data_IF_000963798881
#
_entry.id   IF_000963798881
#
_cell.length_a   1.000
_cell.length_b   1.000
_cell.length_c   1.000
_cell.angle_alpha   90.00
_cell.angle_beta   90.00
_cell.angle_gamma   90.00
#
_symmetry.space_group_name_H-M   'P 1'
#
loop_
_entity.id
_entity.type
_entity.pdbx_description
1 polymer ?
#
# COMPACT_ATOMS: atom_id res chain seq x y z
N UNK A 1 -14.71 -7.85 -7.42
CA UNK A 1 -13.51 -9.00 -7.36
C UNK A 1 -13.79 -9.50 -6.37
N UNK A 2 -13.64 -10.77 -5.89
CA UNK A 2 -14.20 -11.69 -5.02
C UNK A 2 -12.52 -12.37 -4.61
N UNK A 3 -12.42 -12.31 -3.26
CA UNK A 3 -11.15 -12.97 -3.00
C UNK A 3 -11.56 -14.50 -1.84
N UNK A 4 -10.30 -15.42 -2.74
CA UNK A 4 -10.57 -16.57 -1.49
C UNK A 4 -9.31 -16.31 -0.08
N UNK A 5 -9.98 -16.06 1.22
CA UNK A 5 -8.31 -16.39 1.67
C UNK A 5 -7.60 -17.36 2.18
N UNK A 6 -6.15 -16.95 1.74
CA UNK A 6 -5.93 -17.81 2.97
C UNK A 6 -5.13 -17.00 3.97
N UNK A 7 -5.40 -18.22 5.38
CA UNK A 7 -4.79 -18.33 6.18
C UNK A 7 -2.74 -17.72 6.10
N UNK A 8 -2.63 -16.68 6.92
CA UNK A 8 -1.03 -16.54 6.96
C UNK A 8 -0.52 -17.45 7.31
N UNK A 9 0.06 -18.25 6.81
CA UNK A 9 0.81 -19.62 8.04
C UNK A 9 2.43 -19.10 9.16
N UNK A 10 2.49 -17.71 8.61
CA UNK A 10 3.90 -17.58 9.52
C UNK A 10 3.27 -16.37 10.32
N UNK A 11 1.55 -16.48 10.76
CA UNK A 11 1.34 -15.72 11.94
C UNK A 11 2.01 -13.95 11.87
N UNK A 12 1.95 -13.61 10.91
CA UNK A 12 2.50 -12.05 10.57
C UNK A 12 1.35 -11.38 10.69
N UNK A 13 1.51 -9.98 11.34
CA UNK A 13 0.58 -8.92 11.40
C UNK A 13 0.99 -7.58 10.72
N UNK A 14 -0.22 -6.68 10.68
CA UNK A 14 0.15 -5.30 10.62
C UNK A 14 0.92 -5.58 9.04
N UNK A 15 1.93 -4.46 9.14
CA UNK A 15 2.33 -4.04 7.81
C UNK A 15 3.13 -4.87 7.44
N UNK A 16 3.99 -5.69 8.14
CA UNK A 16 4.81 -6.74 7.45
C UNK A 16 4.04 -7.97 7.70
N UNK A 17 3.03 -8.23 6.48
CA UNK A 17 2.44 -9.35 6.28
C UNK A 17 2.54 -9.69 5.18
N UNK A 18 2.12 -10.96 4.61
CA UNK A 18 1.89 -11.43 3.27
C UNK A 18 0.60 -10.85 2.89
N UNK A 19 0.98 -10.08 1.57
CA UNK A 19 -0.39 -9.24 0.88
C UNK A 19 -1.48 -9.70 0.55
N UNK A 20 -1.37 -11.19 0.14
CA UNK A 20 -2.58 -11.75 -0.02
C UNK A 20 -3.22 -12.83 0.73
N UNK A 21 -2.33 -12.50 2.34
CA UNK A 21 -2.86 -13.22 3.20
C UNK A 21 -4.12 -12.62 3.97
N UNK A 22 -5.38 -13.11 3.63
CA UNK A 22 -6.22 -12.92 3.67
C UNK A 22 -7.46 -13.93 5.01
N UNK A 23 -7.80 -13.49 5.89
CA UNK A 23 -8.61 -14.56 6.77
C UNK A 23 -9.68 -14.70 6.62
N UNK A 24 -10.75 -14.95 5.54
CA UNK A 24 -11.93 -15.02 5.19
C UNK A 24 -12.82 -16.00 5.49
N UNK A 25 -12.14 -16.64 6.67
CA UNK A 25 -12.61 -17.69 7.19
C UNK A 25 -13.47 -18.62 6.57
N UNK A 26 -12.83 -19.39 4.57
CA UNK A 26 -13.64 -20.25 3.74
C UNK A 26 -15.14 -19.86 3.00
N UNK A 27 -15.32 -18.20 3.52
CA UNK A 27 -16.37 -17.12 2.58
C UNK A 27 -16.02 -16.79 1.68
N UNK A 28 -17.03 -16.98 0.74
CA UNK A 28 -16.69 -15.48 -0.15
C UNK A 28 -17.41 -14.57 0.01
N UNK A 29 -16.11 -13.55 0.06
CA UNK A 29 -16.80 -12.28 0.58
C UNK A 29 -16.59 -11.02 -0.55
N UNK A 30 -17.51 -10.47 -0.76
CA UNK A 30 -17.70 -9.18 -1.57
C UNK A 30 -16.07 -7.73 -0.94
N UNK A 31 -14.78 -8.05 -1.56
CA UNK A 31 -13.72 -7.21 -1.46
C UNK A 31 -13.81 -5.83 -1.70
N UNK A 32 -14.52 -5.33 -2.93
CA UNK A 32 -14.76 -4.18 -2.89
C UNK A 32 -15.97 -4.06 -4.03
N UNK A 33 -16.50 -2.61 -4.02
CA UNK A 33 -17.91 -2.06 -4.39
C UNK A 33 -17.90 -0.79 -4.45
N UNK A 34 -17.12 0.00 -5.53
CA UNK A 34 -17.58 1.43 -5.97
C UNK A 34 -17.74 2.11 -7.25
N UNK A 35 -18.06 2.65 -7.66
CA UNK A 35 -17.96 3.57 -8.74
C UNK A 35 -17.60 4.68 -9.45
N UNK A 36 -16.40 4.37 -10.44
CA UNK A 36 -15.64 5.08 -11.03
C UNK A 36 -16.43 6.24 -12.42
N UNK A 37 -16.61 7.04 -12.24
CA UNK A 37 -16.96 7.86 -13.65
C UNK A 37 -16.15 9.45 -13.66
N UNK A 38 -15.97 9.68 -15.01
CA UNK A 38 -15.95 10.88 -15.61
C UNK A 38 -16.49 11.97 -15.38
N UNK A 39 -16.19 13.21 -15.13
CA UNK A 39 -17.28 14.31 -14.96
C UNK A 39 -17.15 15.39 -16.10
N UNK A 40 -15.84 15.28 -16.41
CA UNK A 40 -14.98 16.08 -17.50
C UNK A 40 -14.02 14.99 -18.16
N UNK A 41 -13.13 15.39 -19.13
CA UNK A 41 -12.26 15.11 -19.85
C UNK A 41 -10.98 14.97 -18.66
N UNK A 42 -10.98 16.12 -17.73
CA UNK A 42 -9.76 15.66 -16.94
C UNK A 42 -9.99 15.56 -15.54
N UNK A 43 -11.60 15.50 -14.88
CA UNK A 43 -12.18 14.98 -13.76
C UNK A 43 -12.82 14.21 -13.86
N UNK A 44 -12.51 12.44 -12.65
CA UNK A 44 -13.04 11.91 -12.43
C UNK A 44 -13.35 11.79 -11.15
N UNK A 45 -14.98 11.69 -10.73
CA UNK A 45 -15.06 11.17 -9.30
C UNK A 45 -15.20 9.78 -8.87
N UNK A 46 -14.59 8.94 -7.81
CA UNK A 46 -14.84 8.04 -7.54
C UNK A 46 -15.90 7.66 -6.10
N UNK A 47 -16.67 6.75 -5.65
CA UNK A 47 -17.02 6.74 -4.56
C UNK A 47 -17.73 5.74 -4.40
N UNK A 48 -17.47 4.79 -3.48
CA UNK A 48 -18.38 3.51 -3.01
C UNK A 48 -18.47 3.69 -1.41
N UNK A 49 -19.56 2.26 -1.35
CA UNK A 49 -19.33 1.72 0.36
C UNK A 49 -18.52 0.75 0.66
N UNK A 50 -17.05 0.29 -0.23
CA UNK A 50 -16.38 -0.79 0.30
C UNK A 50 -15.27 -0.57 -0.73
N UNK A 51 -14.47 0.56 -0.65
CA UNK A 51 -12.94 0.99 -1.67
C UNK A 51 -11.73 0.87 -0.65
N UNK A 52 -10.54 0.83 -1.24
CA UNK A 52 -9.54 1.22 -0.61
C UNK A 52 -8.88 2.53 -1.22
N UNK A 53 -8.02 3.18 -0.36
CA UNK A 53 -7.25 4.38 -0.74
C UNK A 53 -6.64 4.32 -1.84
N UNK A 54 -5.98 3.34 -2.23
CA UNK A 54 -5.61 3.31 -3.64
C UNK A 54 -6.52 3.27 -4.65
N UNK A 55 -7.70 2.95 -4.41
CA UNK A 55 -8.88 2.92 -5.55
C UNK A 55 -8.87 4.39 -5.79
N UNK A 56 -9.32 5.20 -5.03
CA UNK A 56 -9.25 6.69 -5.34
C UNK A 56 -8.43 7.53 -6.02
N UNK A 57 -7.11 7.11 -5.44
CA UNK A 57 -5.90 8.05 -6.39
C UNK A 57 -5.91 7.76 -8.23
N UNK A 58 -5.31 8.78 -8.45
CA UNK A 58 -5.79 9.12 -9.50
C UNK A 58 -4.31 8.09 -10.33
N UNK A 59 -3.26 8.00 -9.57
CA UNK A 59 -2.24 7.47 -10.15
C UNK A 59 -1.49 6.90 -8.82
N UNK A 60 -1.00 6.18 -8.89
CA UNK A 60 0.27 4.59 -8.19
C UNK A 60 1.48 5.09 -8.31
N UNK A 61 2.25 5.77 -7.61
CA UNK A 61 3.56 6.26 -7.67
C UNK A 61 4.49 5.24 -7.45
N UNK A 62 4.25 3.96 -7.84
CA UNK A 62 5.33 2.70 -7.83
C UNK A 62 4.90 1.82 -9.35
N UNK A 63 5.79 1.31 -10.49
CA UNK A 63 5.49 0.54 -10.72
C UNK A 63 5.95 -0.90 -10.37
N UNK A 64 6.55 -0.88 -8.85
CA UNK A 64 6.72 -2.52 -8.34
C UNK A 64 5.10 -2.82 -8.09
N UNK A 65 5.19 -4.38 -8.33
CA UNK A 65 3.15 -4.59 -8.22
C UNK A 65 2.63 -4.19 -7.09
N UNK A 66 1.46 -3.94 -7.59
CA UNK A 66 0.07 -4.14 -6.13
C UNK A 66 0.06 -5.40 -5.16
N UNK A 67 0.40 -6.38 -5.68
CA UNK A 67 0.66 -7.57 -5.11
C UNK A 67 1.58 -8.26 -5.16
N UNK A 68 2.52 -8.05 -4.26
CA UNK A 68 4.25 -8.56 -4.29
C UNK A 68 4.02 -9.68 -3.52
N UNK A 69 4.79 -10.40 -2.52
CA UNK A 69 4.71 -10.88 -1.81
C UNK A 69 4.41 -10.19 -0.08
N UNK A 70 5.15 -9.38 0.17
CA UNK A 70 5.08 -8.60 1.73
C UNK A 70 3.99 -7.57 1.41
N UNK A 71 3.18 -7.29 1.85
CA UNK A 71 2.05 -5.94 2.25
C UNK A 71 2.90 -4.80 2.12
N UNK A 72 3.87 -4.60 3.30
CA UNK A 72 4.39 -3.35 3.39
C UNK A 72 5.58 -2.66 2.30
N UNK A 73 5.89 -3.71 1.21
CA UNK A 73 6.70 -3.47 0.16
C UNK A 73 6.30 -2.97 -1.11
N UNK A 74 4.60 -2.85 -0.52
CA UNK A 74 3.86 -2.62 -1.54
C UNK A 74 2.87 -1.43 -1.77
N UNK A 75 3.54 -0.52 -0.60
CA UNK A 75 3.13 0.84 -0.02
C UNK A 75 3.84 1.93 -0.75
N UNK A 76 4.43 1.69 -1.57
CA UNK A 76 5.45 2.89 -2.31
C UNK A 76 6.10 3.27 -1.49
N UNK A 77 6.46 2.99 -0.41
CA UNK A 77 7.58 3.41 0.34
C UNK A 77 7.35 4.60 1.62
N UNK A 78 6.24 4.79 1.48
CA UNK A 78 5.71 5.95 2.67
C UNK A 78 3.84 4.51 3.13
N UNK A 79 4.46 4.13 3.91
CA UNK A 79 3.60 3.06 4.15
C UNK A 79 2.55 3.81 5.46
N UNK A 80 2.62 4.71 5.95
CA UNK A 80 1.68 5.33 6.50
C UNK A 80 0.83 6.38 5.76
N UNK A 81 1.60 6.82 4.59
CA UNK A 81 1.09 7.60 3.68
C UNK A 81 0.05 7.35 2.83
N UNK A 82 0.51 5.95 2.16
CA UNK A 82 -0.22 5.02 1.21
C UNK A 82 -0.13 3.72 1.83
N UNK A 83 -1.39 3.52 3.03
CA UNK A 83 -1.96 2.81 4.33
C UNK A 83 -2.45 2.08 3.75
N UNK A 84 -3.02 2.19 2.49
CA UNK A 84 -4.07 1.52 1.53
C UNK A 84 -6.07 0.78 2.55
N UNK A 85 -5.72 1.81 3.58
CA UNK A 85 -6.76 1.69 4.63
C UNK A 85 -8.31 1.38 3.59
N UNK A 86 -9.46 0.38 4.34
CA UNK A 86 -10.30 0.24 3.10
C UNK A 86 -11.52 0.75 4.09
N UNK A 87 -12.65 1.26 3.02
CA UNK A 87 -13.86 1.41 4.03
C UNK A 87 -14.97 1.85 2.84
N UNK A 88 -16.30 2.70 3.30
CA UNK A 88 -16.57 3.81 2.12
C UNK A 88 -16.09 4.95 2.35
N UNK A 89 -15.82 5.75 1.14
CA UNK A 89 -15.51 6.75 1.09
C UNK A 89 -15.59 6.90 -0.64
N UNK A 90 -15.11 8.19 -1.03
CA UNK A 90 -15.06 9.01 -2.21
C UNK A 90 -13.38 9.89 -2.14
N UNK A 91 -13.65 9.89 -3.54
CA UNK A 91 -12.09 11.44 -4.36
C UNK A 91 -12.75 11.39 -5.77
N UNK A 92 -11.89 12.47 -5.21
CA UNK A 92 -11.98 13.25 -6.55
C UNK A 92 -10.16 13.53 -7.55
N UNK A 93 -10.22 13.24 -8.81
CA UNK A 93 -8.79 13.02 -9.42
C UNK A 93 -9.32 14.29 -10.35
N UNK A 94 -8.18 14.98 -10.49
CA UNK A 94 -7.95 16.14 -11.88
C UNK A 94 -6.45 15.55 -12.31
N UNK A 95 -6.57 15.73 -13.63
CA UNK A 95 -5.37 15.11 -14.34
C UNK A 95 -5.14 15.61 -16.48
N UNK A 96 -3.84 16.52 -15.98
CA UNK A 96 -3.85 16.71 -17.52
C UNK A 96 -2.52 15.72 -17.94
N UNK A 97 -2.11 16.17 -19.03
CA UNK A 97 -1.05 15.41 -19.84
C UNK A 97 0.05 15.18 -18.77
N UNK A 98 0.48 15.58 -17.89
CA UNK A 98 1.52 15.34 -16.95
C UNK A 98 1.43 15.42 -15.08
N UNK A 99 0.50 16.24 -15.06
CA UNK A 99 -0.03 16.42 -14.14
C UNK A 99 -1.24 16.06 -13.26
N UNK A 100 -0.73 14.90 -12.09
CA UNK A 100 -2.48 14.49 -11.57
C UNK A 100 -2.47 14.73 -10.20
N UNK A 101 -3.72 15.11 -9.76
CA UNK A 101 -3.90 16.07 -8.59
C UNK A 101 -5.22 14.60 -7.38
N UNK A 102 -5.04 14.19 -6.98
CA UNK A 102 -6.39 13.58 -5.78
C UNK A 102 -6.55 13.60 -4.77
N UNK A 103 -8.05 14.16 -4.32
CA UNK A 103 -8.20 14.37 -2.97
C UNK A 103 -9.17 13.40 -2.50
N UNK A 104 -8.73 12.85 -1.44
CA UNK A 104 -9.89 11.62 -1.08
C UNK A 104 -9.93 11.36 0.34
N UNK A 105 -11.01 10.57 0.70
CA UNK A 105 -11.85 10.30 1.98
C UNK A 105 -12.20 8.51 2.09
N UNK A 106 -11.93 8.43 3.08
CA UNK A 106 -11.90 6.65 3.49
C UNK A 106 -12.37 6.71 4.83
N UNK A 107 -13.24 6.10 5.31
CA UNK A 107 -13.79 5.65 6.62
C UNK A 107 -13.68 4.47 6.92
N UNK A 108 -13.14 3.56 7.74
CA UNK A 108 -13.47 2.20 7.78
C UNK A 108 -14.56 2.18 8.47
N UNK A 109 -14.92 2.53 9.94
CA UNK A 109 -16.31 2.60 10.49
C UNK A 109 -17.64 3.33 10.08
N UNK A 110 -17.42 3.49 8.35
CA UNK A 110 -18.85 4.71 8.16
C UNK A 110 -20.37 3.13 8.09
N UNK A 111 -20.10 2.10 8.05
CA UNK A 111 -20.99 0.98 8.35
C UNK A 111 -21.68 0.71 9.85
N UNK A 112 -20.79 1.45 10.86
CA UNK A 112 -21.13 1.87 12.51
C UNK A 112 -21.85 3.18 12.46
N UNK A 113 -23.35 2.82 12.76
CA UNK A 113 -24.43 4.29 12.65
C UNK A 113 -23.84 4.97 14.08
N UNK A 114 -22.69 4.71 15.07
CA UNK A 114 -22.09 5.16 16.40
C UNK A 114 -21.32 5.79 16.23
N UNK A 115 -20.33 5.34 14.88
CA UNK A 115 -19.12 6.11 14.84
C UNK A 115 -19.39 7.40 13.60
N UNK A 116 -19.67 6.43 12.47
CA UNK A 116 -20.32 7.23 11.19
C UNK A 116 -19.16 7.93 10.62
N UNK A 117 -19.26 8.83 9.60
CA UNK A 117 -18.37 9.47 8.90
C UNK A 117 -18.23 10.91 9.75
N UNK A 118 -16.73 11.47 10.05
CA UNK A 118 -16.29 12.87 10.50
C UNK A 118 -16.44 12.30 12.16
N UNK A 119 -16.86 11.66 12.56
CA UNK A 119 -16.85 11.68 13.91
C UNK A 119 -15.95 11.08 14.73
N UNK A 120 -15.70 12.06 16.60
CA UNK A 120 -13.82 11.77 16.62
C UNK A 120 -14.17 10.49 17.29
N UNK A 121 -14.76 9.30 17.01
CA UNK A 121 -14.81 8.25 17.43
C UNK A 121 -14.26 7.27 15.94
N UNK A 122 -14.47 7.32 15.17
CA UNK A 122 -14.55 6.96 13.48
C UNK A 122 -13.31 6.82 13.46
N UNK A 123 -12.79 5.83 12.58
CA UNK A 123 -11.49 5.80 11.89
C UNK A 123 -11.13 6.31 10.23
N UNK A 124 -10.95 7.21 10.07
CA UNK A 124 -11.08 8.21 8.97
C UNK A 124 -9.79 8.46 8.46
N UNK A 125 -9.60 8.44 7.54
CA UNK A 125 -8.75 8.83 6.61
C UNK A 125 -8.70 10.07 5.48
N UNK A 126 -7.96 10.92 5.32
CA UNK A 126 -8.18 12.24 4.25
C UNK A 126 -6.89 12.43 3.79
N UNK A 127 -6.33 11.79 1.94
CA UNK A 127 -5.33 11.39 1.46
C UNK A 127 -5.57 12.93 0.42
N UNK A 128 -4.57 13.64 0.06
CA UNK A 128 -4.09 14.14 -0.93
C UNK A 128 -3.20 13.95 -1.95
N UNK A 129 -2.77 13.74 -3.00
CA UNK A 129 -1.65 13.38 -3.63
C UNK A 129 -1.26 14.73 -4.98
N UNK A 130 -0.37 15.07 -5.42
CA UNK A 130 0.34 15.48 -6.45
C UNK A 130 1.20 14.83 -6.98
N UNK A 131 0.91 14.08 -8.23
CA UNK A 131 2.17 13.79 -9.32
C UNK A 131 2.12 14.31 -10.61
N UNK A 132 3.58 14.19 -10.99
CA UNK A 132 4.07 14.33 -12.43
C UNK A 132 4.33 13.04 -12.81
N UNK A 133 3.96 12.83 -14.10
CA UNK A 133 3.61 11.71 -14.42
C UNK A 133 4.51 12.01 -16.18
N UNK A 134 5.12 10.85 -16.65
CA UNK A 134 6.12 11.05 -18.30
C UNK A 134 5.71 9.66 -18.33
N UNK A 135 6.07 9.11 -19.55
CA UNK A 135 6.32 7.97 -20.12
C UNK A 135 7.62 7.25 -19.51
N UNK A 136 8.25 8.11 -19.06
CA UNK A 136 9.39 7.27 -18.36
C UNK A 136 9.86 6.94 -16.83
N UNK A 137 8.91 7.96 -16.03
CA UNK A 137 9.03 8.34 -14.66
C UNK A 137 7.39 8.55 -13.91
N UNK A 138 7.43 8.34 -12.72
CA UNK A 138 6.25 8.86 -12.28
C UNK A 138 7.36 9.44 -11.03
N UNK A 139 6.47 10.82 -10.48
CA UNK A 139 6.73 11.40 -9.05
C UNK A 139 5.57 11.74 -8.07
N UNK A 140 5.53 11.43 -7.10
CA UNK A 140 4.71 11.62 -6.27
C UNK A 140 4.24 12.24 -5.19
N UNK A 141 4.24 13.24 -4.70
CA UNK A 141 3.98 14.10 -3.17
C UNK A 141 2.60 13.73 -2.59
N UNK A 142 2.72 12.74 -1.69
CA UNK A 142 1.29 12.83 -0.79
C UNK A 142 1.58 13.11 0.39
N UNK A 143 0.16 14.15 0.89
CA UNK A 143 0.06 13.96 2.38
C UNK A 143 -1.29 12.66 3.21
N UNK A 144 -1.52 12.52 4.24
CA UNK A 144 -2.28 11.71 4.82
C UNK A 144 -2.79 12.34 6.39
N UNK A 145 -3.70 12.84 6.66
CA UNK A 145 -4.25 12.16 7.79
C UNK A 145 -5.19 11.36 8.10
N UNK A 146 -4.66 10.68 9.33
CA UNK A 146 -5.22 9.61 9.95
C UNK A 146 -6.09 9.82 11.23
N UNK A 147 -7.45 9.11 11.29
CA UNK A 147 -8.09 9.51 12.40
C UNK A 147 -8.46 8.13 13.25
N UNK A 148 -8.09 7.56 13.82
CA UNK A 148 -8.16 6.38 14.74
C UNK A 148 -8.45 6.30 16.04
N UNK A 149 -9.73 6.52 16.09
CA UNK A 149 -10.60 7.13 17.57
C UNK A 149 -10.42 5.82 18.54
N UNK A 150 -10.17 6.09 19.89
CA UNK A 150 -10.23 5.27 20.64
C UNK A 150 -11.92 5.16 21.03
N UNK A 151 -12.49 3.66 21.19
CA UNK A 151 -13.75 3.28 22.17
C UNK A 151 -14.62 4.24 22.98
N UNK A 152 -13.79 5.01 23.45
CA UNK A 152 -14.42 5.79 24.37
C UNK A 152 -14.08 7.62 23.94
N UNK A 153 -14.26 7.52 22.68
CA UNK A 153 -14.40 9.25 21.30
C UNK A 153 -13.04 10.09 22.18
N UNK A 154 -12.24 9.45 23.10
CA UNK A 154 -10.89 10.22 23.35
C UNK A 154 -10.34 10.42 21.71
N UNK A 155 -9.14 11.11 21.48
CA UNK A 155 -8.18 10.84 20.54
C UNK A 155 -7.14 9.80 20.82
N UNK A 156 -7.39 9.31 20.00
CA UNK A 156 -6.35 7.89 19.81
C UNK A 156 -4.97 8.60 19.90
N UNK A 157 -3.76 7.70 20.70
CA UNK A 157 -2.61 7.77 20.51
C UNK A 157 -1.89 7.46 18.85
N UNK A 158 -3.16 6.97 18.00
CA UNK A 158 -2.85 6.05 16.62
C UNK A 158 -3.46 7.56 15.36
N UNK A 159 -3.84 8.44 16.03
CA UNK A 159 -4.06 9.77 15.43
C UNK A 159 -2.78 9.89 14.96
N UNK A 160 -2.49 10.34 13.38
CA UNK A 160 -1.67 10.81 12.82
C UNK A 160 -1.30 11.63 11.10
N UNK A 161 -0.65 12.48 11.17
CA UNK A 161 -0.38 12.70 10.21
C UNK A 161 0.64 12.45 8.96
N UNK A 162 0.81 12.35 8.00
CA UNK A 162 2.07 11.46 6.99
C UNK A 162 2.34 12.14 5.57
N UNK A 163 3.37 12.51 5.65
CA UNK A 163 4.00 12.88 4.47
C UNK A 163 4.52 11.87 3.50
N UNK A 164 4.53 11.89 2.32
CA UNK A 164 5.20 10.67 1.39
C UNK A 164 5.42 11.20 -0.16
N UNK A 165 6.87 11.26 -0.42
CA UNK A 165 7.48 11.02 -1.21
C UNK A 165 7.82 9.94 -2.25
N UNK A 166 7.32 9.41 -3.58
CA UNK A 166 7.70 8.20 -4.30
C UNK A 166 7.63 8.49 -5.78
N UNK A 167 7.74 7.62 -5.59
CA UNK A 167 8.40 7.26 -7.33
C UNK A 167 8.87 6.09 -8.18
N UNK A 168 8.62 6.27 -9.22
CA UNK A 168 9.20 5.19 -10.30
C UNK A 168 10.16 5.94 -11.36
N UNK A 169 10.79 5.11 -12.16
CA UNK A 169 11.57 5.30 -13.15
C UNK A 169 11.88 3.85 -13.91
N UNK A 170 11.49 4.09 -15.29
CA UNK A 170 11.29 3.16 -15.99
C UNK A 170 12.86 3.09 -17.35
N UNK A 171 13.84 2.32 -17.13
CA UNK A 171 14.71 2.50 -18.20
C UNK A 171 14.14 2.10 -19.55
N UNK A 172 14.75 2.79 -20.44
CA UNK A 172 14.44 2.30 -21.95
C UNK A 172 13.10 0.91 -22.18
N UNK A 173 12.49 1.71 -23.10
CA UNK A 173 11.73 0.86 -23.49
C UNK A 173 11.60 0.00 -24.64
N UNK A 174 12.90 -0.32 -25.34
CA UNK A 174 14.00 -0.42 -26.56
C UNK A 174 14.43 -1.90 -25.77
N UNK A 175 14.62 -1.89 -24.77
CA UNK A 175 15.57 -2.96 -23.72
C UNK A 175 14.55 -4.77 -24.01
N UNK A 176 15.77 -5.86 -24.30
CA UNK A 176 14.97 -6.77 -24.41
C UNK A 176 14.78 -7.14 -22.73
N UNK A 177 15.23 -6.48 -21.59
CA UNK A 177 14.69 -6.63 -20.50
C UNK A 177 14.31 -4.85 -19.86
N UNK A 178 13.19 -4.86 -20.08
CA UNK A 178 12.77 -3.55 -19.20
C UNK A 178 12.63 -3.53 -17.94
N UNK A 179 13.56 -2.36 -17.60
CA UNK A 179 13.97 -2.41 -16.10
C UNK A 179 13.07 -1.05 -15.47
N UNK A 180 11.80 -1.14 -14.19
CA UNK A 180 11.75 0.07 -13.70
C UNK A 180 12.77 -0.24 -12.22
N UNK A 181 12.59 1.18 -11.62
CA UNK A 181 13.61 1.41 -10.25
C UNK A 181 12.32 2.04 -9.69
N UNK A 182 11.91 1.96 -8.65
CA UNK A 182 10.99 2.46 -7.58
C UNK A 182 11.53 2.71 -6.10
N UNK A 183 11.24 3.87 -5.42
CA UNK A 183 11.68 4.49 -4.61
C UNK A 183 10.93 5.33 -3.72
N UNK A 184 10.60 5.41 -2.44
CA UNK A 184 9.82 6.18 -1.75
C UNK A 184 10.23 6.35 -0.44
N UNK A 185 9.91 7.44 0.31
CA UNK A 185 10.21 7.72 1.67
C UNK A 185 9.24 8.33 2.09
N UNK A 186 8.50 8.15 3.68
CA UNK A 186 7.25 8.73 4.44
C UNK A 186 7.82 9.12 5.82
N UNK A 187 6.91 10.02 5.89
CA UNK A 187 8.10 10.54 7.44
C UNK A 187 5.96 10.75 8.09
N UNK A 188 5.62 9.81 9.00
CA UNK A 188 4.66 10.00 10.17
C UNK A 188 4.99 10.76 11.57
N UNK A 189 3.98 12.03 11.52
CA UNK A 189 3.77 12.43 12.73
C UNK A 189 2.95 11.90 13.67
N UNK A 190 2.97 11.66 14.73
CA UNK A 190 1.28 11.20 15.48
C UNK A 190 1.15 12.80 16.02
N UNK A 191 -0.18 12.69 16.43
CA UNK A 191 -1.15 13.87 17.11
C UNK A 191 -0.94 14.03 18.64
N UNK A 192 -0.20 12.54 19.39
CA UNK A 192 -0.13 12.79 20.64
C UNK A 192 1.32 11.81 20.72
N UNK A 193 2.60 12.23 21.19
CA UNK A 193 3.27 11.80 21.42
C UNK A 193 3.50 11.18 23.01
N UNK A 194 3.24 9.89 23.05
CA UNK A 194 3.08 9.07 24.37
C UNK A 194 4.02 8.49 24.87
N UNK A 195 4.85 8.51 25.59
CA UNK A 195 6.73 8.12 25.95
C UNK A 195 6.17 6.95 26.86
N UNK A 196 4.89 6.62 27.24
CA UNK A 196 4.66 4.98 27.65
C UNK A 196 4.16 4.23 26.81
N UNK A 197 3.96 4.24 25.40
CA UNK A 197 3.48 3.65 24.46
C UNK A 197 3.94 3.94 23.02
N UNK A 198 5.59 4.55 22.94
CA UNK A 198 5.90 4.19 22.01
C UNK A 198 5.48 4.75 20.63
N UNK A 199 5.19 5.82 21.10
CA UNK A 199 4.11 6.47 19.20
C UNK A 199 5.13 7.68 19.53
N UNK A 200 5.90 7.34 18.71
CA UNK A 200 7.26 9.06 18.52
C UNK A 200 6.88 8.71 16.67
N UNK A 201 7.28 10.05 16.24
CA UNK A 201 7.55 10.54 15.18
C UNK A 201 8.57 9.23 14.19
N UNK A 202 7.79 9.05 13.10
CA UNK A 202 8.54 7.80 12.49
C UNK A 202 8.54 8.04 10.74
N UNK A 203 9.64 7.02 10.25
CA UNK A 203 9.90 7.03 9.10
C UNK A 203 9.79 5.53 8.35
N UNK A 204 9.42 5.68 7.07
CA UNK A 204 9.30 4.45 6.05
C UNK A 204 10.10 4.89 5.23
N UNK A 205 10.70 3.63 4.28
CA UNK A 205 11.34 3.82 3.07
C UNK A 205 11.37 2.61 2.47
N UNK A 206 11.20 2.22 0.95
CA UNK A 206 11.09 1.51 -0.07
C UNK A 206 11.82 1.21 -1.11
N UNK A 207 13.00 0.15 -1.51
CA UNK A 207 13.70 0.69 -2.90
C UNK A 207 13.48 -0.62 -3.23
N UNK A 208 12.54 -0.67 -4.57
CA UNK A 208 12.58 -2.23 -5.72
C UNK A 208 12.77 -1.48 -6.77
N UNK A 209 12.76 -3.03 -7.60
CA UNK A 209 13.59 -3.12 -8.98
C UNK A 209 12.08 -4.03 -9.83
N UNK A 210 11.78 -4.12 -10.81
CA UNK A 210 11.20 -4.74 -11.11
C UNK A 210 11.49 -4.96 -13.08
N UNK A 211 11.51 -5.97 -13.43
CA UNK A 211 12.16 -6.42 -14.77
C UNK A 211 10.78 -7.19 -15.91
N UNK A 212 10.40 -6.70 -16.30
CA UNK A 212 9.45 -6.93 -17.48
C UNK A 212 9.92 -7.82 -18.22
N UNK A 213 9.71 -8.89 -18.86
CA UNK A 213 9.84 -10.18 -19.65
C UNK A 213 11.43 -10.54 -19.41
N UNK A 214 11.40 -10.67 -18.28
CA UNK A 214 12.26 -11.32 -17.51
C UNK A 214 13.04 -12.74 -17.48
N UNK A 215 13.87 -12.85 -18.97
CA UNK A 215 14.49 -14.12 -18.91
C UNK A 215 13.22 -15.01 -20.11
N UNK A 216 12.09 -14.43 -20.28
CA UNK A 216 11.15 -14.99 -21.30
C UNK A 216 10.06 -14.22 -21.11
N UNK A 217 9.36 -13.96 -22.48
CA UNK A 217 8.25 -13.17 -22.60
C UNK A 217 7.22 -13.29 -21.75
N UNK A 218 6.86 -12.06 -21.43
CA UNK A 218 5.42 -12.58 -20.05
C UNK A 218 5.58 -12.80 -18.71
N UNK A 219 7.13 -13.06 -18.10
CA UNK A 219 7.34 -13.22 -17.27
C UNK A 219 7.99 -11.92 -16.27
N UNK A 220 7.98 -11.82 -15.21
CA UNK A 220 8.59 -10.74 -14.16
C UNK A 220 9.21 -11.47 -13.25
N UNK A 221 10.49 -10.52 -13.19
CA UNK A 221 11.30 -10.58 -11.99
C UNK A 221 11.17 -9.74 -10.71
N UNK A 222 11.19 -9.50 -9.47
CA UNK A 222 10.77 -8.56 -8.38
C UNK A 222 12.20 -8.24 -7.84
N UNK A 223 12.27 -7.30 -7.59
CA UNK A 223 13.43 -7.18 -5.89
C UNK A 223 12.77 -5.69 -5.31
N UNK A 224 12.44 -6.35 -3.88
CA UNK A 224 12.08 -5.11 -3.09
C UNK A 224 13.20 -5.07 -1.53
N UNK A 225 13.34 -3.87 -1.04
CA UNK A 225 14.05 -3.41 0.04
C UNK A 225 13.56 -2.73 1.16
N UNK A 226 13.09 -2.58 2.48
CA UNK A 226 12.58 -1.45 3.09
C UNK A 226 11.72 -1.95 4.31
N UNK A 227 11.73 -0.67 5.16
CA UNK A 227 11.68 -0.79 6.47
C UNK A 227 10.32 -1.70 6.53
N UNK A 228 10.52 -3.08 7.49
CA UNK A 228 9.45 -3.84 7.84
C UNK A 228 8.30 -3.18 8.34
N UNK A 229 8.40 -1.99 9.81
CA UNK A 229 7.74 -1.36 10.12
C UNK A 229 7.91 0.14 10.26
N UNK A 230 7.28 1.08 11.09
CA UNK A 230 7.57 2.42 10.63
C UNK A 230 8.86 2.46 11.85
N UNK A 231 10.16 3.17 11.34
CA UNK A 231 11.61 3.36 12.18
C UNK A 231 10.97 4.50 12.99
N UNK A 232 10.98 4.43 14.40
CA UNK A 232 10.90 5.37 15.79
C UNK A 232 12.29 5.82 15.51
N UNK A 233 12.39 7.36 15.93
CA UNK A 233 13.63 8.01 16.60
C UNK A 233 13.88 7.66 18.20
N UNK A 234 13.75 6.08 18.50
CA UNK A 234 13.77 5.65 20.10
C UNK A 234 15.41 5.27 20.04
N UNK A 235 15.94 5.64 21.58
CA UNK A 235 17.26 4.71 21.51
C UNK A 235 17.07 3.36 21.94
N UNK A 236 16.38 2.82 21.56
CA UNK A 236 16.15 1.78 22.25
C UNK A 236 15.80 0.47 20.89
N UNK A 237 15.16 1.04 19.86
CA UNK A 237 14.64 0.59 18.63
C UNK A 237 15.78 -0.10 17.66
N UNK A 238 15.90 -0.82 17.44
CA UNK A 238 16.35 -1.59 16.28
C UNK A 238 15.51 -0.99 14.60
N UNK A 239 15.93 -0.65 13.08
CA UNK A 239 15.30 -0.77 12.16
C UNK A 239 15.45 -1.59 11.65
N UNK A 240 13.91 -2.30 11.88
CA UNK A 240 13.83 -3.61 11.00
C UNK A 240 13.59 -3.88 9.89
N UNK A 241 14.43 -4.35 8.79
CA UNK A 241 14.29 -4.52 7.87
C UNK A 241 13.73 -5.35 6.88
N UNK A 242 12.48 -5.49 5.93
CA UNK A 242 11.80 -6.09 5.25
C UNK A 242 12.69 -6.26 3.48
N UNK A 243 12.43 -7.91 3.13
CA UNK A 243 12.85 -7.61 1.72
C UNK A 243 12.30 -8.56 1.03
N UNK A 244 11.92 -8.58 -0.31
CA UNK A 244 11.53 -10.19 -0.99
C UNK A 244 11.85 -10.07 -2.18
N UNK A 245 12.21 -11.13 -2.82
CA UNK A 245 12.76 -11.64 -4.08
C UNK A 245 11.50 -12.80 -5.22
N UNK A 246 11.13 -11.93 -5.74
CA UNK A 246 9.98 -13.25 -6.92
C UNK A 246 10.45 -13.28 -8.13
N UNK A 247 9.49 -14.50 -8.86
CA UNK A 247 10.04 -14.69 -10.05
C UNK A 247 8.53 -14.60 -10.63
N UNK A 248 7.95 -14.39 -11.41
CA UNK A 248 6.53 -14.32 -12.00
C UNK A 248 6.78 -14.85 -13.04
N UNK A 249 5.98 -16.46 -13.42
CA UNK A 249 6.15 -16.96 -14.54
C UNK A 249 4.35 -17.06 -14.79
N UNK A 250 4.28 -16.12 -16.29
CA UNK A 250 2.85 -16.53 -16.60
C UNK A 250 2.41 -17.79 -17.74
N UNK A 251 2.05 -18.72 -17.13
CA UNK A 251 1.53 -19.80 -17.43
C UNK A 251 0.54 -20.04 -19.43
N UNK A 252 -0.54 -19.02 -18.68
CA UNK A 252 -0.91 -18.40 -20.02
C UNK A 252 -2.41 -17.49 -19.37
N UNK A 253 -2.78 -16.81 -20.29
CA UNK A 253 -3.46 -15.28 -19.90
C UNK A 253 -4.44 -15.87 -18.21
N UNK A 254 -4.87 -16.17 -18.11
CA UNK A 254 -5.67 -16.86 -16.99
C UNK A 254 -4.49 -17.60 -15.77
N UNK A 255 -3.41 -17.43 -15.82
CA UNK A 255 -2.76 -18.43 -14.57
C UNK A 255 -1.15 -17.98 -14.56
N UNK A 256 -0.89 -17.73 -13.21
CA UNK A 256 0.68 -17.09 -12.92
C UNK A 256 0.88 -17.62 -12.03
N UNK A 257 2.55 -18.27 -11.75
CA UNK A 257 2.84 -19.02 -10.78
C UNK A 257 4.28 -18.37 -10.30
N UNK A 258 4.36 -18.02 -9.00
CA UNK A 258 5.38 -16.96 -8.60
C UNK A 258 5.89 -17.38 -6.94
N UNK A 259 7.07 -18.17 -7.52
CA UNK A 259 7.55 -19.02 -6.59
C UNK A 259 8.88 -17.64 -6.08
N UNK A 260 8.91 -17.34 -4.54
CA UNK A 260 9.30 -16.38 -4.11
C UNK A 260 9.96 -16.47 -3.04
N UNK A 261 10.81 -15.53 -2.08
CA UNK A 261 11.49 -15.70 -1.30
C UNK A 261 11.45 -14.70 -0.67
N UNK A 262 11.25 -14.46 1.10
CA UNK A 262 11.27 -13.27 1.90
C UNK A 262 12.03 -13.67 2.97
N UNK A 263 12.48 -12.10 4.01
CA UNK A 263 12.67 -11.92 5.03
C UNK A 263 12.04 -10.26 5.36
N UNK A 264 11.96 -10.73 6.90
CA UNK A 264 11.41 -9.53 7.68
C UNK A 264 12.15 -9.98 9.19
N UNK A 265 12.82 -8.83 9.62
CA UNK A 265 13.26 -8.45 10.62
C UNK A 265 12.24 -8.02 11.31
N UNK A 266 12.15 -8.28 12.56
CA UNK A 266 10.96 -8.19 14.26
C UNK A 266 11.86 -7.62 15.34
N UNK A 267 11.91 -6.53 15.72
CA UNK A 267 12.27 -5.56 16.86
C UNK A 267 11.77 -6.37 18.12
N UNK A 268 12.86 -6.90 18.79
CA UNK A 268 12.40 -7.73 19.98
C UNK A 268 11.98 -8.86 19.47
N UNK A 269 12.06 -9.49 18.42
CA UNK A 269 11.71 -11.11 18.37
C UNK A 269 12.59 -11.68 17.22
N UNK A 270 12.07 -12.97 17.12
CA UNK A 270 12.85 -13.39 15.81
C UNK A 270 12.48 -12.97 14.95
N UNK A 271 13.42 -12.66 13.84
CA UNK A 271 13.21 -12.75 12.24
C UNK A 271 12.33 -14.06 11.17
N UNK A 272 11.90 -13.48 10.39
CA UNK A 272 10.89 -14.10 9.94
C UNK A 272 11.09 -14.46 8.79
N UNK A 273 12.60 -15.30 8.07
CA UNK A 273 12.51 -15.65 6.23
C UNK A 273 11.22 -17.06 5.88
N UNK A 274 10.83 -16.68 4.95
CA UNK A 274 9.86 -17.56 4.26
C UNK A 274 10.53 -17.74 2.56
N UNK A 275 9.79 -18.84 2.14
CA UNK A 275 9.66 -19.57 0.92
C UNK A 275 8.83 -19.84 0.56
N UNK A 276 7.52 -19.33 -1.15
CA UNK A 276 6.47 -19.55 -1.19
C UNK A 276 6.18 -19.57 -2.53
N UNK A 277 4.89 -20.53 -2.82
CA UNK A 277 4.98 -20.59 -4.45
C UNK A 277 3.64 -19.84 -4.52
N UNK A 278 3.21 -18.82 -5.23
CA UNK A 278 2.26 -17.74 -4.62
C UNK A 278 1.60 -18.36 -6.42
N UNK A 279 0.21 -18.88 -7.04
CA UNK A 279 -0.63 -19.55 -7.57
C UNK A 279 -1.52 -18.37 -8.26
N UNK A 280 -1.64 -17.42 -8.94
CA UNK A 280 -2.75 -16.47 -9.52
C UNK A 280 -4.11 -16.87 -10.30
N UNK A 281 -5.11 -16.55 -10.48
CA UNK A 281 -5.98 -17.33 -11.71
C UNK A 281 -6.86 -16.05 -11.37
N UNK A 282 -6.93 -15.23 -12.96
CA UNK A 282 -7.85 -14.56 -13.07
C UNK A 282 -8.78 -15.07 -14.25
N UNK A 283 -10.10 -14.18 -13.78
CA UNK A 283 -11.51 -15.00 -14.98
C UNK A 283 -12.55 -13.53 -15.59
#
# INVERSE_FOLDING_TARGET
>A
SGNFAMMDPFGMSGAARLDTGFNSSENLELHKAFYKFPVSDDIKITFGPKLRQDDLLGVWPSSYPSDPILFVLNQAGASDTYSKKMGAGAGITWSNDRVVASALFVSEDANDSTKGFLQDNGRDHVTTQLALVDDSYTIALAYTNSDSANTDGSASANDYTSYGISGTYKFSKDSAMPISLNAGYGWKNPDKVDDSSNIEDGTTWTVGAMWNDAFFEGNNLGLAVGTAETHRDDSGYDDPLAWEAFYEVTVNDSISITPAVFNIEKNGAEDVSGVLVKTTFSF
#
